data_IF_025967511208
#
_entry.id   IF_025967511208
#
_cell.length_a   1.000
_cell.length_b   1.000
_cell.length_c   1.000
_cell.angle_alpha   90.00
_cell.angle_beta   90.00
_cell.angle_gamma   90.00
#
_symmetry.space_group_name_H-M   'P 1'
#
loop_
_entity.id
_entity.type
_entity.pdbx_description
1 polymer ?
#
# COMPACT_ATOMS: atom_id res chain seq x y z
N UNK A 1 6.25 3.96 21.76
CA UNK A 1 6.09 4.00 20.78
C UNK A 1 4.51 4.90 20.69
N UNK A 2 4.41 5.62 20.30
CA UNK A 2 3.04 6.88 20.77
C UNK A 2 2.25 6.13 19.41
N UNK A 3 1.41 5.83 19.86
CA UNK A 3 -0.04 5.61 18.59
C UNK A 3 -0.85 7.25 19.03
N UNK A 4 -0.69 8.07 17.98
CA UNK A 4 -1.27 9.15 17.80
C UNK A 4 -2.92 9.16 17.72
N UNK A 5 -3.82 10.24 17.73
CA UNK A 5 -4.88 10.22 16.67
C UNK A 5 -4.77 9.89 15.79
N UNK A 6 -3.63 10.22 14.84
CA UNK A 6 -3.88 10.36 13.43
C UNK A 6 -2.72 8.78 13.07
N UNK A 7 -2.45 8.10 13.65
CA UNK A 7 -1.90 6.79 13.39
C UNK A 7 -0.16 6.37 14.03
N UNK A 8 0.57 6.42 13.68
CA UNK A 8 2.07 5.40 14.19
C UNK A 8 2.83 6.80 13.68
N UNK A 9 3.72 7.27 14.50
CA UNK A 9 4.82 8.13 14.30
C UNK A 9 5.98 7.04 14.60
N UNK A 10 6.43 6.71 13.47
CA UNK A 10 7.79 6.13 13.23
C UNK A 10 9.06 6.40 13.86
N UNK A 11 9.52 5.37 14.29
CA UNK A 11 10.92 5.87 15.18
C UNK A 11 12.04 5.42 13.99
N UNK A 12 12.94 6.16 13.76
CA UNK A 12 14.20 5.56 12.50
C UNK A 12 14.74 4.24 13.19
N UNK A 13 14.67 3.88 13.80
CA UNK A 13 15.01 1.82 14.84
C UNK A 13 13.90 1.37 14.32
N UNK A 14 12.80 1.63 14.26
CA UNK A 14 11.59 0.95 13.89
C UNK A 14 11.66 0.82 12.27
N UNK A 15 11.66 1.66 11.81
CA UNK A 15 12.20 1.94 10.13
C UNK A 15 12.78 0.48 9.54
N UNK A 16 14.12 0.93 10.27
CA UNK A 16 15.45 0.58 10.03
C UNK A 16 15.38 -0.83 10.26
N UNK A 17 13.95 -1.58 11.44
CA UNK A 17 13.67 -2.80 11.71
C UNK A 17 12.92 -3.38 10.34
N UNK A 18 12.18 -2.53 9.53
CA UNK A 18 11.31 -3.17 8.48
C UNK A 18 12.26 -3.30 7.39
N UNK A 19 12.81 -3.12 7.02
CA UNK A 19 13.37 -3.21 5.98
C UNK A 19 14.00 -4.67 5.41
N UNK A 20 13.26 -4.78 4.02
CA UNK A 20 13.92 -6.20 4.21
C UNK A 20 15.33 -6.76 3.11
N UNK A 21 14.54 -5.15 2.32
CA UNK A 21 16.30 -5.38 0.82
C UNK A 21 16.33 -3.82 0.64
N UNK A 22 17.36 -3.44 0.49
CA UNK A 22 17.59 -2.29 -0.23
C UNK A 22 18.65 -2.37 -0.92
N UNK A 23 18.51 -1.88 -2.30
CA UNK A 23 19.27 -1.90 -3.37
C UNK A 23 19.28 -0.48 -3.68
N UNK A 24 19.73 -0.85 -5.21
CA UNK A 24 20.46 0.71 -5.93
C UNK A 24 18.97 1.13 -6.45
N UNK A 25 17.84 0.18 -6.85
CA UNK A 25 16.42 0.79 -7.60
C UNK A 25 15.38 0.42 -6.19
N UNK A 26 15.84 0.03 -5.54
CA UNK A 26 14.72 -0.58 -4.85
C UNK A 26 14.75 -0.70 -3.26
N UNK A 27 13.27 -0.08 -2.35
CA UNK A 27 13.27 -0.55 -1.00
C UNK A 27 12.25 -1.37 -0.94
N UNK A 28 12.44 -3.09 -0.21
CA UNK A 28 11.50 -3.19 0.12
C UNK A 28 11.25 -3.42 1.11
N UNK A 29 10.07 -3.31 2.07
CA UNK A 29 9.58 -2.95 3.86
C UNK A 29 8.44 -3.84 3.86
N UNK A 30 8.36 -4.45 4.92
CA UNK A 30 7.74 -5.28 5.62
C UNK A 30 6.87 -4.04 6.84
N UNK A 31 5.92 -3.24 5.80
CA UNK A 31 5.26 -2.39 6.75
C UNK A 31 4.48 -3.11 7.99
N UNK A 32 4.29 -2.57 9.01
CA UNK A 32 2.84 -2.83 9.67
C UNK A 32 1.82 -2.62 9.93
N UNK A 33 0.79 -3.03 10.22
CA UNK A 33 -0.38 -2.61 10.55
C UNK A 33 -0.03 -1.00 11.14
N UNK A 34 -1.66 -0.05 10.99
CA UNK A 34 -1.61 1.33 11.40
C UNK A 34 -0.24 2.35 11.08
N UNK A 35 0.62 1.82 9.94
CA UNK A 35 1.77 2.54 9.54
C UNK A 35 0.84 3.30 8.17
N UNK A 36 0.52 4.47 8.26
CA UNK A 36 0.20 5.04 6.47
C UNK A 36 1.23 4.59 5.89
N UNK A 37 0.94 4.84 4.37
CA UNK A 37 1.78 4.66 3.30
C UNK A 37 2.57 5.76 2.41
N UNK A 38 1.71 7.01 2.33
CA UNK A 38 1.74 8.27 1.71
C UNK A 38 1.81 9.17 2.61
N UNK A 39 2.85 10.37 2.17
CA UNK A 39 3.02 11.81 2.97
C UNK A 39 1.58 12.26 3.75
N UNK A 40 1.48 12.90 4.85
CA UNK A 40 0.16 13.32 5.49
C UNK A 40 0.93 14.63 5.76
N UNK A 41 0.05 15.59 6.31
CA UNK A 41 -0.02 16.65 6.66
C UNK A 41 0.91 17.28 7.98
N UNK A 42 1.02 15.75 8.82
CA UNK A 42 1.42 15.91 10.23
C UNK A 42 3.13 15.10 10.12
N UNK A 43 3.23 15.46 9.11
CA UNK A 43 4.68 15.74 9.36
C UNK A 43 5.44 14.36 8.66
N UNK A 44 7.13 14.00 8.07
CA UNK A 44 7.30 12.75 7.75
C UNK A 44 7.40 11.54 8.30
N UNK A 45 7.53 11.96 9.69
CA UNK A 45 7.37 10.57 10.29
C UNK A 45 5.93 9.72 10.56
N UNK A 46 4.81 10.86 10.43
CA UNK A 46 3.61 10.22 10.09
C UNK A 46 3.37 9.34 9.17
N UNK A 47 4.16 8.65 8.21
CA UNK A 47 4.31 8.30 6.80
C UNK A 47 5.24 7.84 6.45
N UNK A 48 5.32 6.23 5.77
CA UNK A 48 6.23 5.26 5.89
C UNK A 48 7.29 5.91 4.52
N UNK A 49 6.68 6.42 3.58
CA UNK A 49 7.36 7.36 2.64
C UNK A 49 8.66 8.58 3.24
N UNK A 50 7.31 9.01 4.02
CA UNK A 50 8.36 10.35 4.52
C UNK A 50 9.14 9.91 5.68
N UNK A 51 9.24 8.84 6.53
CA UNK A 51 9.88 8.42 7.02
C UNK A 51 11.38 7.54 6.42
N UNK A 52 11.00 7.21 4.87
CA UNK A 52 11.78 6.89 4.48
C UNK A 52 13.12 7.89 3.30
N UNK A 53 12.25 9.23 3.29
CA UNK A 53 13.05 10.66 2.53
C UNK A 53 13.76 11.03 3.79
N UNK A 54 13.58 11.02 4.80
CA UNK A 54 13.87 11.76 6.09
C UNK A 54 15.18 10.55 6.86
N UNK A 55 14.83 9.48 6.97
CA UNK A 55 15.47 8.87 7.97
C UNK A 55 16.62 7.73 6.87
N UNK A 56 16.30 7.75 5.66
CA UNK A 56 17.70 7.49 4.92
C UNK A 56 18.30 8.30 3.76
N UNK A 57 17.60 9.67 3.85
CA UNK A 57 18.53 10.70 3.24
C UNK A 57 18.22 10.53 1.86
N UNK A 58 16.53 9.50 1.78
CA UNK A 58 15.99 10.26 -0.10
C UNK A 58 15.70 11.54 -0.24
N UNK A 59 15.63 12.42 -1.56
CA UNK A 59 15.65 13.39 -1.95
C UNK A 59 14.10 13.14 -2.85
N UNK A 60 13.83 11.78 -3.18
CA UNK A 60 12.64 11.34 -3.62
C UNK A 60 12.68 10.23 -3.80
N UNK A 61 11.51 9.12 -3.63
CA UNK A 61 11.10 7.88 -2.92
C UNK A 61 9.67 7.54 -3.63
N UNK A 62 9.46 6.73 -4.29
CA UNK A 62 8.13 6.75 -5.56
C UNK A 62 7.54 5.48 -4.70
N UNK A 63 6.56 5.57 -4.09
CA UNK A 63 5.46 4.58 -4.05
C UNK A 63 4.84 4.03 -4.82
N UNK A 64 5.33 2.32 -5.04
CA UNK A 64 4.72 2.05 -6.34
C UNK A 64 2.93 1.42 -6.32
N UNK A 65 3.04 0.87 -4.73
CA UNK A 65 1.55 0.59 -4.34
C UNK A 65 1.07 0.35 -3.18
N UNK A 66 0.52 1.04 -3.10
CA UNK A 66 -0.19 1.29 -1.58
C UNK A 66 -0.49 0.03 -0.32
N UNK A 67 -0.16 -0.39 0.39
CA UNK A 67 -1.24 -1.09 1.26
C UNK A 67 -2.12 0.19 2.47
N UNK A 68 -3.49 -0.32 2.40
CA UNK A 68 -4.41 0.35 3.89
C UNK A 68 -3.10 0.49 4.79
N UNK A 69 -4.08 1.88 6.02
CA UNK A 69 -2.93 1.73 7.32
C UNK A 69 -3.00 0.20 8.16
N UNK A 70 -4.43 0.07 7.94
CA UNK A 70 -4.87 -1.36 8.66
C UNK A 70 -3.85 -2.50 8.08
N UNK A 71 -3.65 -2.60 6.87
CA UNK A 71 -2.96 -4.09 6.13
C UNK A 71 -1.21 -3.80 6.56
N UNK A 72 -1.60 -4.88 6.82
CA UNK A 72 0.38 -5.59 6.91
C UNK A 72 0.85 -6.12 6.21
N UNK A 73 2.10 -5.95 5.69
CA UNK A 73 2.98 -6.81 4.51
C UNK A 73 4.07 -5.51 3.51
N UNK A 74 4.21 -6.51 2.68
CA UNK A 74 5.74 -5.69 1.80
C UNK A 74 5.11 -4.69 0.78
N UNK A 75 5.58 -3.48 1.20
CA UNK A 75 5.81 -2.52 0.12
C UNK A 75 6.71 -2.28 -0.67
N UNK A 76 6.65 -1.85 -1.94
CA UNK A 76 8.25 -1.93 -2.52
C UNK A 76 7.62 -0.42 -2.71
N UNK A 77 8.97 0.07 -2.62
CA UNK A 77 9.66 1.69 -3.02
C UNK A 77 10.79 1.86 -4.36
N UNK A 78 10.54 2.59 -5.14
CA UNK A 78 11.57 2.48 -6.07
C UNK A 78 12.52 4.00 -5.59
N UNK A 79 13.49 3.77 -5.59
CA UNK A 79 14.51 4.80 -5.45
C UNK A 79 14.65 6.31 -6.52
N UNK A 80 13.95 5.74 -8.08
CA UNK A 80 14.62 6.68 -8.84
C UNK A 80 13.43 6.12 -9.71
N UNK A 81 12.85 7.25 -10.94
CA UNK A 81 12.01 7.69 -11.88
C UNK A 81 12.16 6.12 -12.89
N UNK A 82 13.32 5.67 -13.18
CA UNK A 82 13.39 4.32 -14.20
C UNK A 82 12.92 2.87 -13.53
N UNK A 83 12.74 3.00 -12.24
CA UNK A 83 12.73 1.61 -11.37
C UNK A 83 11.18 1.93 -11.16
N UNK A 84 10.55 2.92 -10.69
CA UNK A 84 9.22 3.67 -10.59
C UNK A 84 8.71 3.46 -11.84
N UNK A 85 9.09 3.80 -13.10
CA UNK A 85 8.20 3.17 -14.23
C UNK A 85 7.99 1.64 -14.47
N UNK A 86 9.29 1.28 -14.81
CA UNK A 86 9.24 -0.22 -14.98
C UNK A 86 8.30 -1.31 -13.76
N UNK A 87 8.28 -0.55 -12.94
CA UNK A 87 6.89 -0.86 -11.62
C UNK A 87 5.60 -0.75 -12.10
N UNK A 88 5.68 -0.06 -12.34
CA UNK A 88 4.24 0.57 -12.11
C UNK A 88 4.07 -0.04 -13.53
N UNK A 89 4.66 0.08 -15.08
CA UNK A 89 4.37 -0.77 -16.33
C UNK A 89 3.82 -2.11 -16.39
N UNK A 90 4.75 -2.94 -15.00
CA UNK A 90 4.88 -4.28 -14.49
C UNK A 90 3.33 -4.14 -14.05
N UNK A 91 2.50 -3.96 -12.92
CA UNK A 91 1.49 -3.80 -12.32
C UNK A 91 0.48 -2.90 -13.16
N UNK A 92 0.49 -2.47 -14.23
CA UNK A 92 -0.47 -2.21 -15.51
C UNK A 92 -0.49 -3.51 -16.30
N UNK A 93 0.13 -3.90 -16.85
CA UNK A 93 0.39 -4.99 -17.87
C UNK A 93 -0.23 -6.17 -16.23
N UNK A 94 -0.15 -6.38 -15.22
CA UNK A 94 -0.67 -7.52 -14.68
C UNK A 94 -0.03 -8.35 -14.39
N UNK A 95 1.67 -8.30 -14.25
CA UNK A 95 2.83 -8.95 -14.72
C UNK A 95 2.99 -9.21 -12.84
N UNK A 96 2.32 -9.13 -11.82
CA UNK A 96 2.81 -9.02 -10.57
C UNK A 96 1.71 -9.75 -9.95
N UNK A 97 2.07 -10.56 -9.24
CA UNK A 97 1.36 -11.59 -8.30
C UNK A 97 1.10 -11.22 -6.93
N UNK A 98 0.09 -10.40 -6.46
CA UNK A 98 -0.41 -9.97 -5.55
C UNK A 98 -1.17 -11.18 -4.30
N UNK A 99 -0.43 -11.78 -3.25
CA UNK A 99 -1.19 -12.44 -2.45
C UNK A 99 -1.39 -11.87 -1.03
N UNK A 100 -2.79 -12.42 -0.22
CA UNK A 100 -3.00 -11.75 1.10
C UNK A 100 -3.52 -12.74 2.04
N UNK A 101 -3.58 -12.97 3.36
CA UNK A 101 -3.99 -13.50 4.15
C UNK A 101 -5.06 -12.27 4.62
N UNK A 102 -5.74 -12.85 5.10
CA UNK A 102 -7.08 -12.46 5.61
C UNK A 102 -7.61 -12.96 6.21
N UNK A 103 -8.40 -12.57 7.41
CA UNK A 103 -9.30 -13.44 8.77
C UNK A 103 -10.72 -13.30 8.20
N UNK A 104 -11.72 -14.08 7.88
CA UNK A 104 -13.48 -14.13 7.40
C UNK A 104 -13.85 -14.48 8.17
N UNK A 105 -14.92 -13.75 8.61
CA UNK A 105 -16.08 -14.38 9.48
C UNK A 105 -16.55 -15.16 8.23
N UNK A 106 -17.51 -16.45 9.13
CA UNK A 106 -17.88 -17.52 8.51
C UNK A 106 -16.99 -18.89 7.83
N UNK A 107 -17.41 -19.38 6.73
CA UNK A 107 -16.37 -20.51 6.14
C UNK A 107 -16.78 -20.15 4.81
N UNK A 108 -15.78 -20.20 4.35
CA UNK A 108 -14.89 -20.20 2.50
C UNK A 108 -15.25 -22.08 2.34
N UNK A 109 -15.70 -22.17 1.82
CA UNK A 109 -15.93 -23.73 2.01
C UNK A 109 -15.49 -24.25 0.17
N UNK A 110 -15.16 -23.12 -0.65
CA UNK A 110 -14.84 -23.79 -2.18
C UNK A 110 -13.60 -22.08 -2.90
N UNK A 111 -12.86 -22.57 -3.34
CA UNK A 111 -11.91 -21.16 -3.79
C UNK A 111 -13.15 -20.75 -4.59
N UNK A 112 -12.96 -19.39 -4.54
CA UNK A 112 -14.02 -18.48 -5.37
C UNK A 112 -13.29 -17.33 -6.34
N UNK A 113 -14.10 -17.25 -7.12
CA UNK A 113 -12.91 -16.12 -7.83
C UNK A 113 -14.32 -14.75 -8.44
N UNK A 114 -13.61 -13.50 -7.97
CA UNK A 114 -14.13 -12.67 -8.29
C UNK A 114 -14.07 -12.17 -8.88
N UNK A 115 -14.37 -11.39 -10.29
CA UNK A 115 -14.29 -10.89 -11.31
C UNK A 115 -15.32 -9.62 -11.72
N UNK A 116 -15.26 -8.49 -10.80
CA UNK A 116 -15.87 -7.50 -10.65
C UNK A 116 -15.38 -5.87 -10.63
N UNK A 117 -15.79 -5.06 -11.49
CA UNK A 117 -14.81 -3.70 -11.72
C UNK A 117 -15.29 -3.05 -10.16
N UNK A 118 -14.65 -2.27 -9.91
CA UNK A 118 -14.94 -1.53 -8.38
C UNK A 118 -14.78 0.14 -8.70
N UNK A 119 -15.15 1.19 -8.30
CA UNK A 119 -15.49 2.26 -8.02
C UNK A 119 -15.54 2.92 -6.72
N UNK A 120 -15.54 4.11 -6.87
CA UNK A 120 -16.08 4.98 -5.93
C UNK A 120 -17.35 5.01 -5.26
N UNK A 121 -17.69 4.80 -4.38
CA UNK A 121 -19.19 4.68 -3.51
C UNK A 121 -19.58 5.83 -3.92
N UNK A 122 -20.17 6.80 -4.62
CA UNK A 122 -21.06 8.11 -4.54
C UNK A 122 -22.48 8.09 -3.08
N UNK A 123 -23.17 7.22 -3.17
CA UNK A 123 -24.04 6.89 -1.99
C UNK A 123 -23.56 7.23 -0.66
N UNK A 124 -22.15 6.65 -0.19
CA UNK A 124 -21.78 6.46 1.07
C UNK A 124 -21.48 8.00 1.45
N UNK A 125 -21.70 8.06 2.70
CA UNK A 125 -21.34 9.33 3.50
C UNK A 125 -19.84 8.90 4.02
N UNK A 126 -19.02 7.98 3.79
CA UNK A 126 -17.67 7.58 4.12
C UNK A 126 -17.29 8.13 2.51
N UNK A 127 -16.18 9.11 2.51
CA UNK A 127 -15.89 9.29 1.54
C UNK A 127 -14.49 8.60 0.36
N UNK A 128 -13.90 7.83 1.16
CA UNK A 128 -12.81 6.79 0.77
C UNK A 128 -13.97 5.50 0.09
N UNK A 129 -15.20 5.41 0.69
CA UNK A 129 -15.72 3.74 0.23
C UNK A 129 -15.91 3.55 -0.98
N UNK A 130 -15.33 2.62 -1.35
CA UNK A 130 -15.37 1.52 -3.10
C UNK A 130 -16.54 0.67 -2.92
N UNK A 131 -17.41 0.36 -4.30
CA UNK A 131 -18.42 -0.39 -4.53
C UNK A 131 -18.07 -1.31 -5.53
N UNK A 132 -18.66 -2.01 -5.98
CA UNK A 132 -18.99 -2.97 -7.57
C UNK A 132 -19.23 -1.80 -8.18
N UNK A 133 -18.75 -1.83 -9.51
CA UNK A 133 -20.14 -0.62 -10.45
C UNK A 133 -19.93 -1.62 -11.80
N UNK A 134 -20.78 -0.88 -12.37
CA UNK A 134 -21.16 -1.38 -13.63
C UNK A 134 -21.10 -0.04 -14.22
N UNK A 135 -20.51 0.73 -14.30
CA UNK A 135 -20.74 1.81 -15.05
C UNK A 135 -19.22 2.52 -15.62
N UNK A 136 -18.54 3.47 -16.49
CA UNK A 136 -17.72 3.10 -17.19
C UNK A 136 -16.22 4.17 -16.15
N UNK A 137 -16.73 4.44 -15.20
CA UNK A 137 -16.08 5.20 -14.36
C UNK A 137 -15.19 3.90 -13.07
N UNK A 138 -15.13 2.97 -13.83
CA UNK A 138 -14.32 1.45 -12.98
C UNK A 138 -13.15 1.12 -13.15
N UNK A 139 -12.25 0.65 -12.07
CA UNK A 139 -10.97 -0.07 -12.22
C UNK A 139 -11.20 -1.63 -11.92
N UNK A 140 -10.76 -2.35 -13.52
CA UNK A 140 -11.22 -3.58 -13.48
C UNK A 140 -9.95 -4.38 -12.66
N UNK A 141 -10.92 -5.52 -11.23
CA UNK A 141 -10.68 -6.19 -10.12
C UNK A 141 -11.01 -7.13 -10.01
N UNK A 142 -9.66 -8.05 -10.16
CA UNK A 142 -10.07 -9.81 -10.35
C UNK A 142 -8.96 -10.15 -8.63
N UNK A 143 -10.50 -11.10 -8.17
CA UNK A 143 -9.73 -11.52 -6.88
C UNK A 143 -9.93 -12.96 -6.53
N UNK A 144 -9.07 -14.11 -6.46
CA UNK A 144 -9.26 -15.21 -6.36
C UNK A 144 -9.14 -15.93 -4.80
N UNK A 145 -10.04 -16.57 -3.95
CA UNK A 145 -10.21 -16.68 -2.67
C UNK A 145 -9.56 -17.99 -2.21
#
# INVERSE_FOLDING_TARGET
>A
MPITDWGWEIAQDELNSWIIQDDNDVILINKPALVVCHPSKKGPWSSLVGACREGLGYERIHLIARLDRETSGIILLAKHRLAARHFQMALERRDVTKSYLAILEGSLKKVTEVDAAVGKDKNSIVHCKSTVRADGRRQEAQTRF
#
